data_IF_820195834801
#
_entry.id   IF_820195834801
#
_cell.length_a   1.000
_cell.length_b   1.000
_cell.length_c   1.000
_cell.angle_alpha   90.00
_cell.angle_beta   90.00
_cell.angle_gamma   90.00
#
_symmetry.space_group_name_H-M   'P 1'
#
loop_
_entity.id
_entity.type
_entity.pdbx_description
1 polymer ?
#
# COMPACT_ATOMS: atom_id res chain seq x y z
N UNK A 1 -15.52 7.51 26.90
CA UNK A 1 -15.53 6.52 25.46
C UNK A 1 -15.28 5.07 25.43
N UNK A 2 -16.12 4.83 24.51
CA UNK A 2 -15.65 2.88 24.39
C UNK A 2 -14.78 2.94 22.96
N UNK A 3 -13.95 2.57 23.31
CA UNK A 3 -12.96 2.16 21.54
C UNK A 3 -13.09 0.59 21.87
N UNK A 4 -13.62 0.36 20.56
CA UNK A 4 -13.47 -1.29 20.42
C UNK A 4 -12.36 -1.77 19.71
N UNK A 5 -11.60 -2.70 19.53
CA UNK A 5 -10.54 -3.03 18.08
C UNK A 5 -11.14 -4.21 17.99
N UNK A 6 -11.40 -4.81 17.00
CA UNK A 6 -12.32 -5.93 16.48
C UNK A 6 -11.88 -6.41 15.00
N UNK A 7 -10.92 -7.51 15.36
CA UNK A 7 -10.48 -7.99 14.49
C UNK A 7 -10.12 -9.88 14.64
N UNK A 8 -10.57 -10.50 13.30
CA UNK A 8 -10.40 -11.90 13.41
C UNK A 8 -8.75 -12.29 13.19
N UNK A 9 -7.74 -11.38 12.98
CA UNK A 9 -6.83 -11.53 13.02
C UNK A 9 -5.86 -10.59 13.92
N UNK A 10 -5.90 -10.66 15.46
CA UNK A 10 -5.19 -10.08 16.17
C UNK A 10 -3.91 -9.34 15.61
N UNK A 11 -3.87 -7.98 16.01
CA UNK A 11 -2.64 -7.25 16.44
C UNK A 11 -1.84 -8.21 17.46
N UNK A 12 -0.25 -7.73 16.76
CA UNK A 12 1.08 -8.36 17.92
C UNK A 12 1.03 -7.64 19.24
N UNK A 13 1.24 -7.85 20.45
CA UNK A 13 0.76 -7.95 21.76
C UNK A 13 1.63 -6.38 21.58
N UNK A 14 2.54 -5.64 21.08
CA UNK A 14 3.42 -4.52 21.18
C UNK A 14 2.31 -3.32 20.79
N UNK A 15 1.12 -3.72 19.42
CA UNK A 15 0.54 -2.70 19.13
C UNK A 15 -0.42 -2.62 19.91
N UNK A 16 -1.15 -3.82 20.39
CA UNK A 16 -2.51 -3.41 21.24
C UNK A 16 -1.78 -2.65 22.32
N UNK A 17 -0.36 -3.28 23.15
CA UNK A 17 -0.37 -2.26 24.11
C UNK A 17 -0.16 -0.46 23.76
N UNK A 18 0.47 -0.14 22.59
CA UNK A 18 0.69 0.93 21.75
C UNK A 18 -0.91 1.98 22.14
N UNK A 19 -1.92 0.40 21.73
CA UNK A 19 -3.03 1.47 21.34
C UNK A 19 -3.95 1.63 22.20
N UNK A 20 -3.61 0.64 23.43
CA UNK A 20 -3.99 0.88 25.09
C UNK A 20 -3.73 1.93 25.51
N UNK A 21 -2.24 2.07 25.57
CA UNK A 21 -1.58 3.37 25.75
C UNK A 21 -2.08 4.57 25.40
N UNK A 22 -2.33 5.14 24.11
CA UNK A 22 -2.94 6.17 23.72
C UNK A 22 -4.52 6.26 24.08
N UNK A 23 -5.28 5.02 24.45
CA UNK A 23 -6.75 5.43 24.51
C UNK A 23 -6.89 6.19 26.01
N UNK A 24 -6.46 5.07 26.74
CA UNK A 24 -6.24 4.85 28.48
C UNK A 24 -5.23 6.80 28.62
N UNK A 25 -4.36 7.27 27.87
CA UNK A 25 -3.85 8.24 28.17
C UNK A 25 -5.12 9.57 27.85
N UNK A 26 -5.92 9.17 27.04
CA UNK A 26 -6.90 10.12 26.44
C UNK A 26 -8.25 10.36 27.86
N UNK A 27 -8.16 9.24 28.67
CA UNK A 27 -9.80 8.71 29.95
C UNK A 27 -10.82 8.31 28.85
N UNK A 28 -10.37 7.19 27.84
CA UNK A 28 -11.37 6.40 26.95
C UNK A 28 -10.91 4.67 27.55
N UNK A 29 -11.77 3.86 27.80
CA UNK A 29 -11.88 2.65 27.80
C UNK A 29 -11.57 1.88 25.99
N UNK A 30 -10.22 1.02 26.29
CA UNK A 30 -10.16 -0.43 25.76
C UNK A 30 -10.91 -0.98 25.58
N UNK A 31 -11.84 -2.24 24.79
CA UNK A 31 -12.14 -2.97 24.72
C UNK A 31 -11.60 -4.19 23.34
N UNK A 32 -11.35 -5.37 23.49
CA UNK A 32 -10.68 -5.78 22.82
C UNK A 32 -11.59 -6.99 22.39
N UNK A 33 -12.13 -7.05 20.81
CA UNK A 33 -12.71 -8.44 20.46
C UNK A 33 -11.51 -8.52 19.30
N UNK A 34 -10.89 -9.90 19.58
CA UNK A 34 -9.95 -10.48 19.26
C UNK A 34 -10.46 -12.40 18.52
N UNK A 35 -9.68 -12.84 17.46
CA UNK A 35 -9.96 -14.21 17.19
C UNK A 35 -11.07 -14.36 16.85
N UNK A 36 -12.19 -13.35 17.26
CA UNK A 36 -13.48 -14.23 16.98
C UNK A 36 -13.82 -14.56 15.20
N UNK A 37 -15.06 -15.59 15.58
CA UNK A 37 -14.94 -16.43 13.89
C UNK A 37 -16.57 -16.52 13.53
N UNK A 38 -17.59 -15.79 14.45
CA UNK A 38 -18.50 -15.55 14.12
C UNK A 38 -19.13 -14.09 14.00
N UNK A 39 -19.58 -13.83 13.34
CA UNK A 39 -19.75 -11.99 12.45
C UNK A 39 -20.91 -11.69 13.23
N UNK A 40 -21.86 -12.37 14.50
CA UNK A 40 -22.30 -11.98 15.78
C UNK A 40 -22.15 -12.04 16.79
N UNK A 41 -20.72 -12.20 16.96
CA UNK A 41 -19.61 -11.51 17.96
C UNK A 41 -19.45 -9.92 18.15
N UNK A 42 -19.24 -9.95 16.10
CA UNK A 42 -18.56 -8.55 16.25
C UNK A 42 -19.99 -7.55 16.25
N UNK A 43 -21.16 -7.88 15.66
CA UNK A 43 -22.41 -7.44 16.09
C UNK A 43 -22.95 -6.78 17.06
N UNK A 44 -22.39 -8.25 18.12
CA UNK A 44 -22.91 -7.83 19.41
C UNK A 44 -21.96 -7.14 20.19
N UNK A 45 -20.30 -7.15 20.25
CA UNK A 45 -19.69 -5.96 20.73
C UNK A 45 -19.47 -4.77 20.21
N UNK A 46 -20.31 -4.12 18.99
CA UNK A 46 -20.18 -2.79 18.54
C UNK A 46 -21.11 -2.16 19.01
N UNK A 47 -22.35 -2.61 19.74
CA UNK A 47 -23.35 -2.04 20.08
C UNK A 47 -23.73 -0.88 21.02
N UNK A 48 -22.71 -0.74 21.57
CA UNK A 48 -22.22 0.14 22.59
C UNK A 48 -21.05 0.87 22.78
N UNK A 49 -20.25 0.67 21.29
CA UNK A 49 -18.68 0.94 21.27
C UNK A 49 -19.02 2.88 20.42
N UNK A 50 -18.80 3.54 20.91
CA UNK A 50 -18.20 5.20 20.50
C UNK A 50 -17.21 4.97 19.03
N UNK A 51 -16.35 4.44 19.35
CA UNK A 51 -15.36 4.22 18.27
C UNK A 51 -14.87 2.44 17.77
N UNK A 52 -14.30 2.52 16.58
CA UNK A 52 -13.71 1.03 16.05
C UNK A 52 -12.75 1.11 15.86
N UNK A 53 -11.61 0.24 15.57
CA UNK A 53 -10.34 -0.13 15.20
C UNK A 53 -10.63 -1.62 14.58
N UNK A 54 -10.22 -1.17 13.12
CA UNK A 54 -9.95 -2.74 12.44
C UNK A 54 -8.87 -2.94 11.61
N UNK A 55 -9.01 -3.86 11.20
CA UNK A 55 -7.59 -4.36 10.21
C UNK A 55 -8.30 -4.95 8.61
N UNK A 56 -8.86 -6.31 8.35
CA UNK A 56 -9.48 -6.62 7.42
C UNK A 56 -10.65 -7.28 7.26
N UNK A 57 -10.99 -6.93 8.77
CA UNK A 57 -12.70 -6.92 8.98
C UNK A 57 -13.57 -6.17 8.01
N UNK A 58 -14.30 -6.70 7.68
CA UNK A 58 -15.63 -5.66 7.61
C UNK A 58 -16.66 -4.88 8.32
N UNK A 59 -16.60 -3.83 7.59
CA UNK A 59 -17.35 -3.24 8.20
C UNK A 59 -18.69 -2.62 7.18
N UNK A 60 -19.67 -3.17 6.90
CA UNK A 60 -20.71 -3.39 6.36
C UNK A 60 -22.06 -2.89 6.75
N UNK A 61 -22.87 -2.51 5.76
CA UNK A 61 -24.51 -2.23 6.51
C UNK A 61 -24.77 -2.55 7.83
N UNK A 62 -24.69 -4.21 7.96
CA UNK A 62 -25.63 -4.57 9.05
C UNK A 62 -24.83 -4.32 10.26
N UNK A 63 -23.09 -4.19 10.14
CA UNK A 63 -22.43 -3.61 11.19
C UNK A 63 -22.55 -2.43 11.61
N UNK A 64 -23.04 -1.45 11.10
CA UNK A 64 -23.25 -0.08 11.27
C UNK A 64 -24.46 0.05 11.70
N UNK A 65 -25.52 -0.82 11.13
CA UNK A 65 -27.10 -0.95 11.60
C UNK A 65 -27.41 -1.15 13.25
N UNK A 66 -25.85 -1.97 13.71
CA UNK A 66 -25.51 -2.36 14.78
C UNK A 66 -25.11 -1.27 15.95
N UNK A 67 -24.38 -0.75 15.26
CA UNK A 67 -23.45 0.14 15.94
C UNK A 67 -23.90 1.60 16.27
N UNK A 68 -24.91 1.50 17.12
CA UNK A 68 -25.99 2.98 17.38
C UNK A 68 -25.30 3.76 17.88
N UNK A 69 -24.20 4.05 18.71
CA UNK A 69 -23.60 4.66 19.17
C UNK A 69 -22.40 4.90 18.50
N UNK A 70 -21.71 4.18 17.53
CA UNK A 70 -20.71 4.44 16.82
C UNK A 70 -20.50 6.21 15.76
N UNK A 71 -19.42 6.60 16.70
CA UNK A 71 -18.95 7.99 15.81
C UNK A 71 -18.07 8.06 14.55
N UNK A 72 -17.22 7.14 15.15
CA UNK A 72 -15.87 7.22 13.64
C UNK A 72 -15.71 5.53 13.55
N UNK A 73 -15.14 5.37 12.60
CA UNK A 73 -14.59 3.90 12.12
C UNK A 73 -13.25 4.26 11.62
N UNK A 74 -12.20 4.01 12.09
CA UNK A 74 -10.70 3.52 11.65
C UNK A 74 -10.03 2.36 11.08
N UNK A 75 -10.04 1.98 9.90
CA UNK A 75 -9.08 1.12 9.20
C UNK A 75 -7.56 1.11 9.94
N UNK A 76 -7.34 0.55 10.14
CA UNK A 76 -5.69 0.54 10.96
C UNK A 76 -4.68 -0.02 9.32
N UNK A 77 -4.25 0.63 8.35
CA UNK A 77 -3.65 0.46 7.04
C UNK A 77 -4.40 1.16 5.84
N UNK A 78 -3.85 1.41 4.94
CA UNK A 78 -3.66 2.47 4.03
C UNK A 78 -5.10 1.86 3.11
N UNK A 79 -5.51 0.93 2.78
CA UNK A 79 -6.88 0.62 1.59
C UNK A 79 -7.62 0.76 2.82
N UNK A 80 -9.06 0.49 2.37
CA UNK A 80 -10.57 0.75 3.62
C UNK A 80 -11.47 0.22 2.06
N UNK A 81 -10.95 -0.70 1.80
CA UNK A 81 -12.34 -1.50 0.99
C UNK A 81 -13.46 -2.12 1.52
N UNK A 82 -12.82 -2.54 2.72
CA UNK A 82 -13.43 -3.66 3.50
C UNK A 82 -14.27 -2.13 4.55
N UNK A 83 -14.67 -1.56 4.22
CA UNK A 83 -15.35 -0.29 5.18
C UNK A 83 -16.65 -0.13 3.83
N UNK A 84 -17.51 0.11 3.98
CA UNK A 84 -19.06 0.56 3.01
C UNK A 84 -19.15 1.89 3.36
N UNK A 85 -18.32 2.91 2.83
CA UNK A 85 -18.50 4.52 2.76
C UNK A 85 -19.65 4.89 2.80
N UNK A 86 -20.70 4.13 1.88
CA UNK A 86 -22.09 4.60 1.88
C UNK A 86 -22.60 4.86 2.90
N UNK A 87 -22.76 3.49 3.59
CA UNK A 87 -23.39 2.68 4.68
C UNK A 87 -22.70 4.27 5.83
N UNK A 88 -21.58 3.97 5.96
CA UNK A 88 -20.99 4.50 6.79
C UNK A 88 -21.38 6.10 7.15
N UNK A 89 -21.80 6.88 5.94
CA UNK A 89 -22.04 8.28 5.59
C UNK A 89 -23.19 8.40 6.26
N UNK A 90 -24.55 7.34 5.38
CA UNK A 90 -25.86 7.59 6.06
C UNK A 90 -25.76 7.12 7.53
N UNK A 91 -24.78 6.60 8.01
CA UNK A 91 -24.80 6.40 9.65
C UNK A 91 -24.79 7.80 10.37
N UNK A 92 -23.76 8.62 9.99
CA UNK A 92 -23.06 9.72 10.06
C UNK A 92 -22.15 9.07 11.04
N UNK A 93 -21.20 8.19 10.48
CA UNK A 93 -20.05 7.34 11.10
C UNK A 93 -19.07 7.93 10.16
N UNK A 94 -18.02 8.88 10.93
CA UNK A 94 -16.69 9.09 10.24
C UNK A 94 -15.77 7.99 9.80
N UNK A 95 -15.54 7.38 8.08
CA UNK A 95 -14.55 6.49 8.63
C UNK A 95 -13.09 7.07 7.87
N UNK A 96 -12.35 6.44 8.56
CA UNK A 96 -10.43 7.19 8.44
C UNK A 96 -10.33 5.69 8.05
N UNK A 97 -9.02 5.78 7.01
CA UNK A 97 -7.68 4.97 7.06
C UNK A 97 -6.73 5.47 7.90
N UNK A 98 -5.13 4.85 7.94
CA UNK A 98 -4.12 5.34 8.39
C UNK A 98 -2.97 5.09 7.51
N UNK A 99 -2.87 6.21 6.36
CA UNK A 99 -2.14 6.72 5.86
C UNK A 99 -0.77 6.29 5.56
N UNK A 100 0.56 6.03 4.92
CA UNK A 100 1.69 6.09 5.30
C UNK A 100 2.43 5.20 6.27
N UNK A 101 1.48 4.52 6.93
CA UNK A 101 2.28 4.13 8.11
C UNK A 101 3.12 2.62 7.60
N UNK A 102 2.54 1.48 6.50
CA UNK A 102 3.65 1.17 6.21
C UNK A 102 4.24 1.40 4.82
N UNK A 103 3.73 2.61 4.36
CA UNK A 103 5.03 2.95 3.20
C UNK A 103 6.24 2.68 3.50
N UNK A 104 7.33 2.58 4.64
CA UNK A 104 8.83 2.34 4.67
C UNK A 104 8.50 0.55 4.23
N UNK A 105 7.80 0.03 4.67
CA UNK A 105 7.87 -1.67 4.08
C UNK A 105 7.44 -2.07 3.29
N UNK A 106 6.67 -1.22 2.17
CA UNK A 106 6.64 -1.67 1.13
C UNK A 106 7.75 -0.95 0.12
N UNK A 107 8.66 0.00 0.84
CA UNK A 107 9.01 0.49 0.32
C UNK A 107 10.37 -0.62 -0.02
N UNK A 108 10.94 -0.85 1.41
CA UNK A 108 12.01 -1.77 1.36
C UNK A 108 11.88 -2.84 0.78
N UNK A 109 10.69 -3.62 0.47
CA UNK A 109 10.42 -4.64 -0.34
C UNK A 109 10.73 -4.88 -1.56
N UNK A 110 10.35 -3.31 -2.18
CA UNK A 110 10.87 -2.81 -3.61
C UNK A 110 12.35 -2.88 -3.55
N UNK A 111 13.09 -2.93 -2.86
CA UNK A 111 14.76 -3.02 -2.97
C UNK A 111 14.92 -4.16 -2.89
N UNK A 112 14.40 -5.21 -1.73
CA UNK A 112 14.33 -6.77 -1.95
C UNK A 112 14.08 -7.31 -3.02
N UNK A 113 12.76 -6.90 -4.30
CA UNK A 113 12.55 -7.37 -5.53
C UNK A 113 13.75 -6.97 -6.20
N UNK A 114 14.00 -5.85 -5.99
CA UNK A 114 14.91 -5.25 -7.10
C UNK A 114 16.01 -5.73 -7.08
N UNK A 115 16.73 -5.74 -5.99
CA UNK A 115 18.45 -6.68 -5.95
C UNK A 115 18.18 -8.14 -6.35
N UNK A 116 17.02 -8.90 -5.64
CA UNK A 116 17.01 -10.16 -6.30
C UNK A 116 16.92 -10.05 -7.91
N UNK A 117 16.31 -9.03 -8.65
CA UNK A 117 15.69 -9.21 -10.09
C UNK A 117 16.98 -8.78 -10.60
N UNK A 118 18.05 -7.95 -10.45
CA UNK A 118 19.33 -7.67 -11.04
C UNK A 118 20.57 -8.48 -10.68
N UNK A 119 20.43 -9.27 -10.05
CA UNK A 119 21.39 -10.26 -9.42
C UNK A 119 20.73 -11.48 -9.97
N UNK A 120 19.86 -11.49 -11.23
CA UNK A 120 19.41 -12.92 -11.61
C UNK A 120 18.65 -14.15 -11.28
N UNK A 121 17.97 -13.25 -9.93
CA UNK A 121 17.26 -14.27 -8.84
C UNK A 121 18.26 -15.21 -8.31
N UNK A 122 19.36 -14.64 -8.35
CA UNK A 122 20.63 -16.00 -7.52
C UNK A 122 20.76 -17.07 -8.09
N UNK A 123 20.68 -17.35 -9.67
CA UNK A 123 20.94 -17.96 -10.01
C UNK A 123 22.52 -18.58 -10.54
N UNK A 124 23.17 -18.46 -9.44
CA UNK A 124 24.58 -18.67 -9.68
C UNK A 124 25.32 -17.81 -10.55
N UNK A 125 24.58 -16.88 -11.66
CA UNK A 125 25.65 -15.89 -12.94
C UNK A 125 25.56 -14.57 -12.83
N UNK A 126 26.74 -13.64 -13.00
CA UNK A 126 26.73 -12.63 -12.83
C UNK A 126 25.45 -11.73 -12.98
N UNK A 127 25.74 -11.10 -12.46
CA UNK A 127 24.35 -9.88 -12.09
C UNK A 127 24.76 -8.83 -12.43
N UNK A 128 24.25 -7.42 -12.34
CA UNK A 128 24.28 -5.85 -12.06
C UNK A 128 24.12 -5.42 -11.05
N UNK A 129 24.72 -4.02 -10.50
CA UNK A 129 23.92 -3.20 -9.42
C UNK A 129 23.37 -2.59 -9.58
N UNK A 130 23.08 -2.00 -8.72
CA UNK A 130 22.47 -0.54 -8.73
C UNK A 130 22.77 0.55 -8.80
N UNK A 131 23.72 0.92 -8.23
CA UNK A 131 24.41 1.89 -8.14
C UNK A 131 24.59 2.77 -9.08
N UNK A 132 24.27 4.15 -9.19
CA UNK A 132 24.37 4.44 -11.12
C UNK A 132 22.99 4.43 -12.19
N UNK A 133 22.26 3.29 -11.85
CA UNK A 133 21.01 3.34 -12.64
C UNK A 133 20.16 4.32 -12.50
N UNK A 134 19.29 4.47 -13.36
CA UNK A 134 18.30 4.98 -13.43
C UNK A 134 17.10 4.65 -12.80
N UNK A 135 16.15 4.88 -11.87
CA UNK A 135 14.78 4.40 -11.41
C UNK A 135 13.86 5.43 -11.38
N UNK A 136 13.21 4.78 -11.80
CA UNK A 136 11.99 6.23 -12.03
C UNK A 136 10.76 5.47 -11.04
N UNK A 137 9.84 6.24 -10.35
CA UNK A 137 8.63 6.36 -9.68
C UNK A 137 7.33 6.84 -9.68
N UNK A 138 6.38 6.05 -10.78
CA UNK A 138 5.56 6.03 -11.17
C UNK A 138 4.33 6.69 -10.08
N UNK A 139 4.19 7.65 -9.25
CA UNK A 139 3.23 8.24 -8.37
C UNK A 139 4.32 8.85 -7.17
N UNK A 140 4.20 9.79 -6.55
CA UNK A 140 4.79 10.55 -5.74
C UNK A 140 4.48 10.76 -4.20
N UNK A 141 3.86 9.73 -3.83
CA UNK A 141 3.05 9.62 -2.55
C UNK A 141 3.90 9.12 -1.52
N UNK A 142 3.08 8.74 -0.48
CA UNK A 142 3.95 8.29 0.92
C UNK A 142 5.02 7.16 0.37
N UNK A 143 4.67 5.80 -0.36
CA UNK A 143 5.64 4.77 -0.53
C UNK A 143 6.94 5.45 -1.58
N UNK A 144 5.99 6.07 -2.67
CA UNK A 144 7.08 6.97 -3.66
C UNK A 144 8.14 7.50 -3.22
N UNK A 145 7.68 8.51 -1.99
CA UNK A 145 8.50 8.77 -1.35
C UNK A 145 9.81 8.16 -0.47
N UNK A 146 9.30 7.00 0.50
CA UNK A 146 10.43 5.95 0.97
C UNK A 146 11.20 5.39 0.10
N UNK A 147 11.00 4.82 -1.38
CA UNK A 147 11.40 4.28 -2.40
C UNK A 147 12.18 5.41 -2.88
N UNK A 148 12.18 6.90 -2.97
CA UNK A 148 13.38 7.47 -3.58
C UNK A 148 14.67 7.88 -2.49
N UNK A 149 14.03 7.83 -1.14
CA UNK A 149 14.77 8.08 0.15
C UNK A 149 16.06 6.95 0.18
N UNK A 150 15.58 5.26 0.07
CA UNK A 150 16.00 4.42 0.11
C UNK A 150 17.08 4.24 -1.34
N UNK A 151 16.66 4.34 -2.37
CA UNK A 151 17.08 4.71 -3.87
C UNK A 151 18.34 5.29 -4.08
N UNK A 152 18.62 6.59 -2.86
CA UNK A 152 19.38 7.65 -2.93
C UNK A 152 20.78 6.54 -1.97
N UNK A 153 20.15 5.92 -0.59
CA UNK A 153 21.10 5.18 -0.31
C UNK A 153 21.83 4.22 -1.16
N UNK A 154 21.38 3.54 -2.00
CA UNK A 154 21.99 2.66 -3.38
C UNK A 154 22.70 3.35 -4.44
N UNK A 155 22.91 5.08 -4.29
CA UNK A 155 23.62 5.77 -5.02
C UNK A 155 22.67 5.54 -6.66
N UNK A 156 21.58 5.44 -6.76
CA UNK A 156 20.82 5.43 -7.97
C UNK A 156 20.46 7.04 -8.63
N UNK A 157 20.29 7.09 -9.23
CA UNK A 157 19.33 8.23 -9.94
C UNK A 157 18.04 8.16 -9.87
N UNK A 158 17.10 9.43 -9.21
CA UNK A 158 16.02 9.14 -9.16
C UNK A 158 15.23 10.08 -9.85
N UNK A 159 14.62 9.60 -10.65
CA UNK A 159 13.29 9.82 -11.43
C UNK A 159 12.06 9.64 -10.72
N UNK A 160 10.96 10.95 -10.76
CA UNK A 160 9.55 10.59 -11.00
C UNK A 160 8.59 11.18 -11.44
N UNK A 161 7.30 10.67 -11.65
CA UNK A 161 6.38 11.35 -12.48
C UNK A 161 5.11 10.84 -11.34
N UNK A 162 4.17 12.12 -10.98
CA UNK A 162 2.90 12.11 -10.49
C UNK A 162 1.51 13.19 -10.93
N UNK A 163 1.00 12.54 -11.08
CA UNK A 163 -0.38 13.37 -11.90
C UNK A 163 -0.90 14.81 -11.39
N UNK A 164 -0.70 14.26 -9.54
CA UNK A 164 -1.31 15.13 -9.08
C UNK A 164 -0.36 15.83 -7.78
N UNK A 165 0.95 15.82 -7.62
CA UNK A 165 2.32 16.10 -7.01
C UNK A 165 3.53 16.93 -7.81
N UNK A 166 2.90 18.22 -7.95
CA UNK A 166 3.87 19.24 -8.27
C UNK A 166 5.50 18.97 -8.81
N UNK A 167 5.94 19.32 -9.56
CA UNK A 167 7.06 18.83 -10.35
C UNK A 167 8.00 19.35 -9.01
N UNK A 168 7.91 20.84 -8.36
CA UNK A 168 8.86 21.17 -7.43
C UNK A 168 8.87 20.54 -6.01
N UNK A 169 7.83 19.75 -5.79
CA UNK A 169 7.72 18.86 -4.72
C UNK A 169 8.97 18.12 -4.62
N UNK A 170 8.51 17.56 -5.96
CA UNK A 170 9.52 15.92 -6.32
C UNK A 170 10.93 16.72 -6.33
N UNK A 171 11.16 17.90 -6.90
CA UNK A 171 12.09 18.43 -7.38
C UNK A 171 13.24 18.60 -5.80
N UNK A 172 12.61 19.36 -4.41
CA UNK A 172 12.51 20.11 -3.14
C UNK A 172 13.19 18.16 -2.61
N UNK A 173 12.62 17.17 -2.94
CA UNK A 173 13.24 16.24 -2.30
C UNK A 173 14.25 15.67 -3.03
N UNK A 174 15.12 16.32 -3.73
CA UNK A 174 15.99 15.92 -4.90
C UNK A 174 15.92 14.59 -5.67
N UNK A 175 14.50 15.11 -6.33
CA UNK A 175 14.60 13.67 -7.34
C UNK A 175 14.00 14.34 -8.47
N UNK A 176 14.32 13.74 -9.79
CA UNK A 176 14.33 14.89 -10.81
C UNK A 176 12.99 14.46 -11.47
N UNK A 177 11.57 15.75 -11.74
CA UNK A 177 10.70 15.29 -12.07
C UNK A 177 10.55 15.36 -13.41
N UNK A 178 9.57 14.33 -14.19
CA UNK A 178 9.36 14.04 -15.67
C UNK A 178 8.08 14.78 -16.07
N UNK A 179 8.28 15.03 -17.44
CA UNK A 179 6.71 15.74 -17.63
C UNK A 179 5.61 14.57 -17.58
N UNK A 180 6.17 13.70 -18.04
CA UNK A 180 4.37 12.32 -18.61
C UNK A 180 5.25 11.09 -17.83
N UNK A 181 4.84 9.89 -17.80
CA UNK A 181 4.77 8.47 -17.76
C UNK A 181 5.37 8.15 -19.08
N UNK A 182 5.55 8.37 -20.09
CA UNK A 182 6.70 8.41 -20.87
C UNK A 182 7.71 8.29 -21.19
N UNK A 183 8.12 9.83 -20.62
CA UNK A 183 9.22 10.32 -20.22
C UNK A 183 9.96 9.47 -19.45
N UNK A 184 9.31 9.02 -18.19
CA UNK A 184 9.93 8.18 -17.11
C UNK A 184 10.68 7.01 -17.71
N UNK A 185 9.73 6.13 -18.41
CA UNK A 185 9.98 4.79 -18.60
C UNK A 185 10.74 4.91 -19.62
N UNK A 186 11.03 5.85 -20.66
CA UNK A 186 12.49 6.08 -21.68
C UNK A 186 13.45 6.52 -20.81
N UNK A 187 13.86 7.00 -19.93
CA UNK A 187 14.58 7.60 -19.34
C UNK A 187 15.19 6.30 -18.45
N UNK A 188 14.70 5.72 -17.24
CA UNK A 188 14.84 5.13 -16.54
C UNK A 188 15.32 3.78 -17.23
N UNK A 189 16.39 2.88 -15.72
CA UNK A 189 16.51 1.81 -16.32
C UNK A 189 15.58 0.52 -15.57
N UNK A 190 14.73 0.98 -14.48
CA UNK A 190 14.08 0.53 -13.42
C UNK A 190 12.78 1.49 -12.97
N UNK A 191 11.19 1.00 -13.50
CA UNK A 191 10.26 1.54 -13.10
C UNK A 191 9.57 0.82 -12.09
N UNK A 192 9.30 2.05 -10.58
CA UNK A 192 8.32 0.91 -9.70
C UNK A 192 7.13 1.51 -9.65
N UNK A 193 6.08 1.25 -9.36
CA UNK A 193 4.39 1.49 -9.43
C UNK A 193 4.31 1.66 -8.21
N UNK A 194 3.53 3.07 -7.60
CA UNK A 194 2.78 3.23 -6.87
C UNK A 194 1.63 3.95 -6.67
N UNK A 195 1.01 3.71 -8.30
CA UNK A 195 -0.33 4.53 -8.47
C UNK A 195 -1.58 3.28 -7.96
N UNK A 196 -2.38 4.08 -7.76
CA UNK A 196 -3.82 3.65 -7.12
C UNK A 196 -4.49 2.59 -8.63
N UNK A 197 -5.05 1.85 -8.25
CA UNK A 197 -6.09 1.27 -9.09
C UNK A 197 -7.42 2.34 -9.03
N UNK A 198 -7.55 2.88 -10.11
CA UNK A 198 -8.92 4.20 -10.26
C UNK A 198 -9.29 3.27 -12.03
N UNK A 199 -10.60 3.61 -12.36
CA UNK A 199 -10.84 3.58 -13.86
C UNK A 199 -9.79 4.36 -15.01
N UNK A 200 -9.41 5.12 -14.62
CA UNK A 200 -7.84 6.24 -15.25
C UNK A 200 -6.68 5.19 -15.32
N UNK A 201 -6.45 4.35 -14.50
CA UNK A 201 -5.15 3.74 -14.24
C UNK A 201 -5.29 1.93 -14.27
N UNK A 202 -6.69 1.64 -14.55
CA UNK A 202 -6.71 0.21 -14.98
C UNK A 202 -6.16 0.39 -15.90
N UNK A 203 -5.33 -0.93 -16.34
CA UNK A 203 -4.50 -1.17 -17.64
C UNK A 203 -3.56 -0.21 -17.90
N UNK A 204 -3.46 0.85 -17.56
CA UNK A 204 -2.64 1.75 -18.23
C UNK A 204 -1.45 1.42 -18.24
N UNK A 205 -0.38 0.48 -17.40
CA UNK A 205 0.54 0.36 -17.38
C UNK A 205 0.69 -0.91 -18.47
N UNK A 206 0.56 -0.93 -20.23
CA UNK A 206 0.93 -1.23 -21.38
C UNK A 206 1.75 -1.96 -22.16
N UNK A 207 1.91 -2.77 -22.79
CA UNK A 207 2.85 -2.58 -23.96
C UNK A 207 3.69 -1.36 -24.20
N UNK A 208 2.98 -0.83 -25.07
CA UNK A 208 3.51 0.90 -24.94
C UNK A 208 4.36 1.24 -24.50
N UNK A 209 3.93 1.58 -23.19
CA UNK A 209 4.56 2.10 -22.19
C UNK A 209 5.80 0.93 -21.77
N UNK A 210 5.41 -0.09 -21.29
CA UNK A 210 6.97 -0.89 -20.75
C UNK A 210 7.93 -1.09 -21.74
N UNK A 211 7.59 -0.94 -23.07
CA UNK A 211 8.59 -1.30 -24.29
C UNK A 211 9.49 0.18 -24.26
N UNK A 212 8.49 1.25 -24.06
CA UNK A 212 10.21 1.85 -23.48
C UNK A 212 11.12 1.76 -22.68
N UNK A 213 11.42 1.19 -21.84
CA UNK A 213 12.38 0.84 -21.12
C UNK A 213 13.43 0.35 -21.09
N UNK A 214 14.40 1.02 -20.94
CA UNK A 214 15.75 0.65 -21.95
C UNK A 214 16.09 -0.86 -21.34
N UNK A 215 17.28 -1.73 -22.57
CA UNK A 215 17.61 -2.64 -22.82
C UNK A 215 18.08 -3.62 -21.10
N UNK A 216 17.34 -4.46 -20.67
CA UNK A 216 17.41 -5.36 -19.43
C UNK A 216 16.56 -4.45 -18.01
N UNK A 217 15.97 -3.66 -18.80
CA UNK A 217 14.81 -2.91 -17.90
C UNK A 217 14.36 -3.81 -16.87
N UNK A 218 13.80 -3.09 -15.59
CA UNK A 218 12.58 -3.50 -14.48
C UNK A 218 12.15 -2.77 -14.27
N UNK A 219 10.65 -3.86 -14.89
CA UNK A 219 9.24 -2.96 -13.90
C UNK A 219 9.09 -3.72 -12.91
N UNK A 220 8.85 -2.60 -11.76
CA UNK A 220 8.30 -3.50 -10.62
C UNK A 220 7.16 -3.32 -9.85
N UNK A 221 6.56 -4.05 -9.28
CA UNK A 221 4.76 -3.62 -9.13
C UNK A 221 4.76 -3.89 -7.78
N UNK A 222 4.41 -3.22 -6.96
CA UNK A 222 4.11 -3.40 -5.74
C UNK A 222 2.41 -2.16 -4.95
N UNK A 223 1.84 -1.78 -5.73
CA UNK A 223 0.66 -1.30 -5.77
C UNK A 223 -0.60 -2.31 -5.89
N UNK A 224 -1.16 -2.22 -7.41
CA UNK A 224 -1.99 -2.84 -7.53
C UNK A 224 -1.88 -3.93 -8.85
N UNK A 225 -2.39 -4.97 -8.73
CA UNK A 225 -2.43 -6.11 -10.53
C UNK A 225 -3.11 -5.26 -11.34
N UNK A 226 -4.07 -4.57 -11.01
CA UNK A 226 -4.93 -4.29 -12.03
C UNK A 226 -4.88 -2.76 -12.93
N UNK A 227 -4.43 -2.68 -12.25
CA UNK A 227 -3.38 -1.27 -13.27
C UNK A 227 -2.10 -2.11 -14.53
N UNK A 228 -1.97 -3.24 -14.49
CA UNK A 228 -1.21 -4.21 -15.58
C UNK A 228 -2.30 -4.44 -16.70
N UNK A 229 -1.29 -4.03 -17.50
CA UNK A 229 -2.42 -4.77 -19.03
C UNK A 229 -1.44 -6.18 -18.97
N UNK A 230 -2.09 -7.29 -18.22
CA UNK A 230 -1.25 -8.60 -18.35
C UNK A 230 -0.96 -8.93 -19.84
N UNK A 231 -2.08 -9.46 -20.32
CA UNK A 231 -1.79 -10.24 -21.93
C UNK A 231 -0.96 -9.25 -22.22
N UNK A 232 -0.79 -7.60 -22.44
CA UNK A 232 0.05 -7.14 -23.37
C UNK A 232 1.76 -7.16 -23.17
N UNK A 233 1.73 -7.26 -21.70
CA UNK A 233 2.87 -7.34 -21.01
C UNK A 233 3.66 -8.41 -21.47
N UNK A 234 2.86 -10.21 -21.03
CA UNK A 234 2.91 -11.46 -21.36
C UNK A 234 3.83 -11.43 -22.57
N UNK A 235 3.01 -10.64 -24.11
CA UNK A 235 3.22 -10.20 -25.06
C UNK A 235 4.78 -10.13 -25.13
N UNK A 236 4.95 -8.57 -24.61
CA UNK A 236 5.89 -7.79 -24.64
C UNK A 236 7.57 -8.80 -24.18
N UNK A 237 7.14 -9.40 -22.99
CA UNK A 237 8.00 -10.19 -22.54
C UNK A 237 8.67 -11.05 -23.05
N UNK A 238 7.58 -11.76 -24.18
CA UNK A 238 7.85 -12.76 -25.24
C UNK A 238 8.80 -12.20 -26.21
N UNK A 239 8.38 -11.22 -26.46
CA UNK A 239 9.33 -10.66 -27.77
C UNK A 239 10.49 -9.78 -27.01
N UNK A 240 10.70 -9.38 -26.19
CA UNK A 240 11.89 -8.80 -25.41
C UNK A 240 12.38 -9.80 -24.00
N UNK A 241 13.49 -10.68 -23.94
CA UNK A 241 13.87 -11.23 -23.16
C UNK A 241 14.81 -10.59 -22.53
N UNK A 242 15.48 -9.55 -22.72
CA UNK A 242 15.76 -8.64 -21.49
C UNK A 242 15.07 -8.33 -20.23
N UNK A 243 13.49 -7.79 -20.38
CA UNK A 243 12.57 -7.61 -19.59
C UNK A 243 12.76 -8.56 -18.20
N UNK A 244 12.57 -7.15 -17.40
CA UNK A 244 12.43 -8.22 -16.05
C UNK A 244 11.13 -7.73 -15.21
N UNK A 245 10.16 -8.70 -14.89
CA UNK A 245 8.88 -7.76 -14.06
C UNK A 245 8.84 -8.94 -12.57
N UNK A 246 8.68 -7.75 -11.52
CA UNK A 246 8.42 -8.28 -10.39
C UNK A 246 7.61 -7.81 -9.79
N UNK A 247 7.13 -8.58 -8.44
CA UNK A 247 5.45 -7.72 -7.96
C UNK A 247 5.49 -8.55 -6.91
N UNK A 248 4.78 -7.59 -5.96
CA UNK A 248 4.15 -8.08 -4.50
C UNK A 248 2.71 -8.58 -4.74
N UNK A 249 1.77 -8.70 -6.28
CA UNK A 249 0.73 -9.03 -5.99
C UNK A 249 0.38 -9.75 -7.22
N UNK A 250 0.40 -11.17 -6.52
CA UNK A 250 0.15 -12.07 -7.81
C UNK A 250 -0.78 -11.41 -9.13
N UNK A 251 -0.93 -11.67 -10.63
CA UNK A 251 -1.15 -11.09 -11.29
C UNK A 251 -2.49 -12.86 -11.94
N UNK A 252 -3.43 -11.78 -12.31
CA UNK A 252 -4.47 -12.87 -12.89
C UNK A 252 -3.84 -14.27 -13.72
N UNK A 253 -3.04 -13.47 -14.49
CA UNK A 253 -2.07 -14.74 -15.29
C UNK A 253 -1.11 -14.95 -14.62
N UNK A 254 -0.83 -15.56 -13.13
CA UNK A 254 0.57 -15.73 -13.57
C UNK A 254 1.43 -16.85 -13.59
N UNK A 255 0.30 -17.92 -13.87
CA UNK A 255 1.14 -19.46 -14.98
C UNK A 255 1.57 -18.90 -16.34
N UNK A 256 1.07 -18.21 -16.89
CA UNK A 256 1.96 -17.12 -18.12
C UNK A 256 2.95 -17.00 -17.77
N UNK A 257 2.95 -15.57 -16.76
CA UNK A 257 3.80 -15.17 -16.38
C UNK A 257 5.46 -16.47 -15.61
N UNK A 258 5.16 -17.47 -14.72
CA UNK A 258 6.06 -18.43 -14.35
C UNK A 258 6.63 -18.69 -15.39
N UNK A 259 6.51 -19.07 -16.49
CA UNK A 259 7.23 -19.47 -17.89
C UNK A 259 8.30 -18.78 -18.15
N UNK A 260 8.28 -17.34 -17.67
CA UNK A 260 10.09 -16.41 -17.98
C UNK A 260 10.64 -16.59 -16.73
N UNK A 261 11.33 -17.76 -17.18
CA UNK A 261 12.04 -18.01 -15.73
C UNK A 261 13.37 -17.07 -16.05
N UNK A 262 13.60 -16.93 -14.52
CA UNK A 262 14.85 -15.92 -14.22
C UNK A 262 14.57 -14.59 -14.88
N UNK A 263 13.17 -14.23 -15.23
CA UNK A 263 12.74 -12.80 -15.41
C UNK A 263 11.26 -12.22 -14.65
N UNK A 264 10.63 -13.23 -14.32
CA UNK A 264 9.54 -13.31 -13.31
C UNK A 264 9.54 -13.47 -11.71
N UNK A 265 8.69 -13.10 -11.11
CA UNK A 265 8.64 -12.98 -9.57
C UNK A 265 7.42 -12.71 -8.93
N UNK A 266 6.61 -13.20 -8.27
CA UNK A 266 5.78 -12.61 -7.84
C UNK A 266 5.76 -13.18 -6.45
N UNK A 267 5.60 -12.27 -4.82
CA UNK A 267 5.02 -13.14 -4.08
C UNK A 267 4.22 -13.32 -3.90
N UNK A 268 3.85 -14.89 -2.91
CA UNK A 268 2.85 -15.79 -2.93
C UNK A 268 1.52 -15.02 -2.51
N UNK A 269 1.51 -13.71 -2.24
CA UNK A 269 0.11 -12.88 -1.75
C UNK A 269 1.22 -11.37 -1.17
N UNK A 270 0.29 -10.39 -1.00
CA UNK A 270 0.37 -9.60 -1.06
C UNK A 270 1.66 -9.17 0.77
N UNK A 271 2.31 -8.92 0.85
CA UNK A 271 3.53 -9.01 1.48
C UNK A 271 4.16 -7.57 2.06
N UNK A 272 3.87 -6.67 1.07
CA UNK A 272 4.62 -5.32 1.50
C UNK A 272 4.44 -4.58 2.51
N UNK A 273 3.30 -4.50 3.04
CA UNK A 273 3.02 -3.86 4.67
C UNK A 273 3.00 -4.91 5.82
N UNK A 274 3.28 -6.17 5.27
CA UNK A 274 3.45 -7.41 6.23
C UNK A 274 4.80 -7.29 7.30
N UNK A 275 4.78 -6.13 7.77
CA UNK A 275 5.78 -6.20 8.88
C UNK A 275 5.48 -6.01 10.37
N UNK A 276 6.06 -6.25 10.94
CA UNK A 276 5.69 -6.06 13.01
C UNK A 276 5.29 -4.40 12.78
N UNK A 277 6.38 -3.68 12.51
CA UNK A 277 6.34 -2.07 12.71
C UNK A 277 5.25 -1.28 11.89
N UNK A 278 5.12 -2.18 10.95
CA UNK A 278 3.69 -1.16 9.67
C UNK A 278 2.56 -1.64 10.60
N UNK A 279 2.27 -2.56 11.00
CA UNK A 279 1.24 -3.54 11.88
C UNK A 279 0.89 -2.42 13.24
N UNK A 280 2.21 -2.46 13.76
CA UNK A 280 2.21 -1.33 15.56
C UNK A 280 1.92 0.14 14.76
N UNK A 281 2.35 0.61 14.03
CA UNK A 281 2.30 2.07 13.64
C UNK A 281 1.20 2.25 13.36
N UNK A 282 0.82 1.40 12.02
CA UNK A 282 -0.72 1.65 11.65
C UNK A 282 -1.81 1.68 12.84
N UNK A 283 -1.93 0.46 13.85
CA UNK A 283 -2.96 0.48 15.30
C UNK A 283 -2.54 1.63 16.23
N UNK A 284 -1.14 2.22 16.48
CA UNK A 284 -0.85 3.26 16.84
C UNK A 284 -1.71 4.54 16.54
N UNK A 285 -1.52 4.97 15.17
CA UNK A 285 -2.00 5.76 14.32
C UNK A 285 -3.51 5.50 14.42
N UNK A 286 -4.19 4.88 14.59
CA UNK A 286 -5.81 4.74 14.45
C UNK A 286 -6.39 5.05 15.57
N UNK A 287 -5.14 4.57 17.06
CA UNK A 287 -5.97 5.32 18.46
C UNK A 287 -5.36 6.70 17.68
N UNK A 288 -4.63 7.46 18.04
CA UNK A 288 -4.18 8.49 17.67
C UNK A 288 -5.55 9.26 17.06
N UNK A 289 -5.83 9.24 15.92
CA UNK A 289 -7.14 9.54 15.08
C UNK A 289 -8.32 9.69 16.02
N UNK A 290 -8.86 8.55 16.78
CA UNK A 290 -9.56 8.77 17.24
C UNK A 290 -9.42 9.43 18.37
N UNK A 291 -8.67 9.46 19.06
CA UNK A 291 -8.34 10.75 20.08
C UNK A 291 -8.52 12.19 19.57
N UNK A 292 -7.99 12.51 18.13
CA UNK A 292 -8.13 13.59 17.64
C UNK A 292 -9.48 14.28 17.23
N UNK A 293 -10.13 13.22 16.79
CA UNK A 293 -11.51 13.37 16.60
C UNK A 293 -12.67 13.82 17.69
N UNK A 294 -12.28 12.56 18.62
CA UNK A 294 -13.28 13.25 19.78
C UNK A 294 -12.87 14.32 20.71
N UNK A 295 -11.30 15.00 20.10
CA UNK A 295 -10.71 16.11 21.47
C UNK A 295 -11.33 17.28 20.58
N UNK A 296 -11.13 17.10 19.00
CA UNK A 296 -11.02 18.82 17.93
C UNK A 296 -11.53 18.44 16.84
N UNK A 297 -12.36 17.41 16.67
CA UNK A 297 -13.35 17.06 15.92
C UNK A 297 -12.56 16.68 14.28
N UNK A 298 -11.06 16.70 14.55
CA UNK A 298 -10.28 16.30 13.38
C UNK A 298 -10.78 15.13 12.49
N UNK A 299 -10.86 15.47 11.03
CA UNK A 299 -11.23 14.29 10.14
C UNK A 299 -10.42 14.41 9.30
N UNK A 300 -9.15 14.97 9.58
CA UNK A 300 -8.41 15.06 8.31
C UNK A 300 -7.44 13.52 7.67
N UNK A 301 -7.92 12.66 7.70
CA UNK A 301 -8.13 11.26 7.12
C UNK A 301 -9.47 10.53 7.12
N UNK A 302 -10.21 11.62 6.67
CA UNK A 302 -12.12 10.79 6.23
C UNK A 302 -12.11 10.44 5.13
N UNK A 303 -12.19 9.27 4.40
CA UNK A 303 -12.65 8.84 3.31
C UNK A 303 -14.23 8.57 3.06
N UNK A 304 -15.21 8.86 3.58
CA UNK A 304 -16.23 9.26 3.43
C UNK A 304 -16.78 10.29 2.71
N UNK A 305 -16.35 11.43 2.56
CA UNK A 305 -16.89 12.62 2.44
C UNK A 305 -17.90 12.65 1.43
#
# INVERSE_FOLDING_TARGET
MKVLVATEKPFAAAAVNGIKAEIEAAGNELVLLEKYTEKAQFLNAVKDADALIIRSDKVDAEVLDAAKQLKIVVRAGAGYDNIDLAAATAHNVVAENTPGQNSNAVAELVFGLLVMAVRGFYNGKSGSELLGKKLGILAFGNVGRNVARIAKGFGMDVYAYDAFCPAEVIEAAGVHAVANQDALFETCDVVSLHIPATPETKQSINAALVGKLKKGGVLVNTARKEVINEPELIKLMQEREDLKFVTDIMPDANDEFAKFEGRYFSTPKKMGAQTAEANINAGIAAAKQINAFFKDGDTKFQVNK
#
